data_IF_753993476932
#
_entry.id   IF_753993476932
#
_cell.length_a   1.000
_cell.length_b   1.000
_cell.length_c   1.000
_cell.angle_alpha   90.00
_cell.angle_beta   90.00
_cell.angle_gamma   90.00
#
_symmetry.space_group_name_H-M   'P 1'
#
loop_
_entity.id
_entity.type
_entity.pdbx_description
1 polymer ?
#
# COMPACT_ATOMS: atom_id res chain seq x y z
N UNK A 1 4.86 -9.71 10.25
CA UNK A 1 5.31 -10.10 8.62
C UNK A 1 5.98 -8.65 8.73
N UNK A 2 6.27 -9.06 7.53
CA UNK A 2 7.44 -7.40 6.59
C UNK A 2 6.75 -7.90 5.39
N UNK A 3 5.91 -6.44 4.94
CA UNK A 3 5.66 -6.26 3.42
C UNK A 3 6.56 -5.35 3.43
N UNK A 4 6.90 -4.88 1.59
CA UNK A 4 7.23 -3.74 1.08
C UNK A 4 6.22 -2.79 0.57
N UNK A 5 6.27 -1.40 0.60
CA UNK A 5 4.88 -0.93 0.16
C UNK A 5 5.52 0.22 -1.14
N UNK A 6 4.97 0.57 -1.98
CA UNK A 6 5.88 1.72 -3.12
C UNK A 6 4.53 2.35 -3.20
N UNK A 7 4.58 3.81 -3.00
CA UNK A 7 3.59 4.52 -3.21
C UNK A 7 3.12 5.10 -4.49
N UNK A 8 2.65 5.24 -4.96
CA UNK A 8 2.65 6.09 -6.13
C UNK A 8 1.60 7.51 -6.48
N UNK A 9 1.34 8.63 -7.79
CA UNK A 9 0.43 9.74 -7.88
C UNK A 9 1.56 11.08 -6.55
N UNK A 10 0.30 10.98 -5.82
CA UNK A 10 0.54 12.28 -4.60
C UNK A 10 0.91 11.39 -3.24
N UNK A 11 0.56 10.28 -3.35
CA UNK A 11 0.65 9.35 -1.89
C UNK A 11 1.91 9.57 -1.46
N UNK A 12 3.27 9.47 -1.95
CA UNK A 12 4.64 9.60 -2.02
C UNK A 12 4.48 10.97 -0.83
N UNK A 13 4.24 12.00 -1.05
CA UNK A 13 4.39 13.40 -0.25
C UNK A 13 3.63 12.98 1.01
N UNK A 14 3.36 12.36 1.14
CA UNK A 14 2.40 12.14 2.87
C UNK A 14 3.49 11.56 3.52
N UNK A 15 4.71 10.93 3.23
CA UNK A 15 5.68 10.05 4.11
C UNK A 15 6.97 10.41 3.74
N UNK A 16 7.74 11.79 4.94
CA UNK A 16 8.81 12.37 4.34
C UNK A 16 9.41 11.67 4.77
N UNK A 17 10.98 11.49 3.73
CA UNK A 17 12.05 10.45 3.83
C UNK A 17 11.22 9.37 2.79
N UNK A 18 10.75 9.38 2.07
CA UNK A 18 9.99 8.03 1.15
C UNK A 18 11.40 7.58 0.55
N UNK A 19 11.62 6.80 -0.07
CA UNK A 19 12.18 6.18 -1.01
C UNK A 19 11.48 5.98 -2.34
N UNK A 20 11.66 6.13 -3.32
CA UNK A 20 10.76 5.93 -4.63
C UNK A 20 11.34 4.93 -5.54
N UNK A 21 12.89 4.51 -4.98
CA UNK A 21 12.95 3.52 -5.54
C UNK A 21 12.78 2.13 -4.70
N UNK A 22 13.04 2.37 -3.21
CA UNK A 22 12.93 1.23 -2.50
C UNK A 22 11.61 1.12 -2.22
N UNK A 23 10.78 2.15 -1.50
CA UNK A 23 9.78 2.10 -1.19
C UNK A 23 9.86 2.01 0.63
N UNK A 24 9.01 1.32 0.94
CA UNK A 24 8.93 1.49 2.27
C UNK A 24 8.37 0.39 3.17
N UNK A 25 9.13 0.00 4.00
CA UNK A 25 9.22 -1.79 4.71
C UNK A 25 7.73 -1.15 5.79
N UNK A 26 7.08 -1.86 6.00
CA UNK A 26 6.05 -2.21 6.90
C UNK A 26 6.16 -3.39 7.96
N UNK A 27 5.67 -3.37 9.35
CA UNK A 27 5.53 -4.75 9.85
C UNK A 27 4.27 -4.95 10.59
N UNK A 28 3.81 -5.78 9.88
CA UNK A 28 2.30 -6.33 10.01
C UNK A 28 1.74 -7.27 10.85
N UNK A 29 0.97 -7.54 11.48
CA UNK A 29 0.61 -8.80 11.96
C UNK A 29 0.13 -10.08 11.54
N UNK A 30 0.59 -11.48 12.08
CA UNK A 30 0.25 -12.42 10.89
C UNK A 30 -1.55 -12.12 10.36
N UNK A 31 -1.69 -12.43 8.96
CA UNK A 31 -2.90 -12.71 8.66
C UNK A 31 -3.51 -11.01 8.38
N UNK A 32 -2.84 -10.27 8.46
CA UNK A 32 -3.12 -8.88 8.21
C UNK A 32 -3.79 -9.09 6.43
N UNK A 33 -4.48 -7.75 6.21
CA UNK A 33 -5.25 -7.83 5.27
C UNK A 33 -4.60 -6.26 3.98
N UNK A 34 -4.67 -6.09 3.12
CA UNK A 34 -4.95 -4.85 2.16
C UNK A 34 -5.21 -3.42 3.18
N UNK A 35 -6.64 -3.55 3.78
CA UNK A 35 -7.35 -2.91 4.18
C UNK A 35 -6.22 -2.19 6.01
N UNK A 36 -5.60 -3.51 5.96
CA UNK A 36 -4.74 -3.47 7.81
C UNK A 36 -3.99 -2.33 7.33
N UNK A 37 -3.31 -2.74 5.66
CA UNK A 37 -2.09 -1.82 5.92
C UNK A 37 -2.12 -0.54 5.46
N UNK A 38 -3.56 -0.53 4.74
CA UNK A 38 -3.78 0.99 4.43
C UNK A 38 -4.46 1.85 5.65
N UNK A 39 -4.75 0.88 7.15
CA UNK A 39 -5.00 1.66 8.10
C UNK A 39 -3.83 1.82 8.96
N UNK A 40 -2.99 1.73 8.46
CA UNK A 40 -2.08 1.69 9.42
C UNK A 40 -0.89 2.87 9.19
N UNK A 41 -0.83 2.86 7.49
CA UNK A 41 -0.51 4.14 6.90
C UNK A 41 -1.56 5.21 6.72
N UNK A 42 -2.38 4.98 7.29
CA UNK A 42 -3.22 6.15 7.78
C UNK A 42 -3.75 6.72 6.19
N UNK A 43 -4.00 5.71 4.80
CA UNK A 43 -4.54 5.99 3.87
C UNK A 43 -5.69 5.83 3.56
N UNK A 44 -6.95 6.59 3.54
CA UNK A 44 -8.01 6.21 2.85
C UNK A 44 -8.63 5.34 1.90
N UNK A 45 -9.75 4.82 1.96
CA UNK A 45 -9.92 4.34 0.60
C UNK A 45 -9.96 5.28 -0.64
N UNK A 46 -10.50 6.38 -0.16
CA UNK A 46 -10.93 7.11 -1.62
C UNK A 46 -9.21 7.86 -1.88
N UNK A 47 -8.11 7.99 -0.83
CA UNK A 47 -6.66 8.02 -1.31
C UNK A 47 -6.04 6.84 -2.29
N UNK A 48 -6.17 5.52 -1.29
CA UNK A 48 -5.59 4.54 -1.95
C UNK A 48 -6.38 3.11 -2.78
N UNK A 49 -7.14 4.04 -4.05
CA UNK A 49 -8.05 3.43 -4.64
C UNK A 49 -7.71 1.92 -5.48
N UNK A 50 -6.39 1.96 -5.32
CA UNK A 50 -6.07 0.59 -6.24
C UNK A 50 -5.10 0.15 -5.58
N UNK A 51 -5.45 -1.39 -5.38
CA UNK A 51 -3.79 -1.67 -4.54
C UNK A 51 -3.55 -3.52 -5.14
N UNK A 52 -1.89 -3.52 -5.99
CA UNK A 52 -1.59 -4.61 -6.28
C UNK A 52 -0.41 -5.38 -5.58
N UNK A 53 -0.95 -6.34 -5.25
CA UNK A 53 -0.33 -7.25 -4.19
C UNK A 53 0.66 -8.46 -5.21
N UNK A 54 2.03 -8.23 -5.30
CA UNK A 54 2.71 -8.94 -6.13
C UNK A 54 2.49 -8.94 -7.09
N UNK A 55 2.07 -7.91 -8.22
CA UNK A 55 1.62 -7.75 -9.81
C UNK A 55 0.02 -7.94 -9.45
N UNK A 56 -0.43 -8.25 -8.93
CA UNK A 56 -2.35 -8.70 -8.96
C UNK A 56 -2.90 -7.71 -7.90
N UNK A 57 -3.86 -7.05 -8.89
CA UNK A 57 -4.53 -6.14 -8.26
C UNK A 57 -5.96 -6.63 -7.38
N UNK A 58 -5.80 -6.43 -5.97
CA UNK A 58 -6.17 -6.80 -5.38
C UNK A 58 -7.69 -6.44 -4.42
N UNK A 59 -8.41 -6.60 -3.58
CA UNK A 59 -9.55 -6.22 -2.98
C UNK A 59 -9.01 -5.70 -1.50
N UNK A 60 -9.66 -4.93 -0.73
CA UNK A 60 -9.16 -4.81 0.12
C UNK A 60 -9.61 -5.67 1.65
N UNK A 61 -10.25 -6.65 1.02
CA UNK A 61 -10.11 -8.19 2.04
C UNK A 61 -9.04 -9.25 1.61
N UNK A 62 -8.18 -8.73 0.70
CA UNK A 62 -7.30 -9.98 0.35
C UNK A 62 -6.32 -10.24 1.39
N UNK A 63 -5.31 -11.18 1.64
CA UNK A 63 -4.61 -11.42 2.89
C UNK A 63 -3.55 -11.25 2.34
N UNK A 64 -2.59 -10.58 3.22
CA UNK A 64 -1.06 -10.37 2.70
C UNK A 64 0.02 -11.57 2.75
N UNK A 65 0.78 -11.68 2.73
CA UNK A 65 2.08 -12.69 3.21
C UNK A 65 3.33 -12.14 3.52
N UNK A 66 4.32 -12.30 4.53
CA UNK A 66 5.35 -12.08 4.59
C UNK A 66 6.55 -11.75 2.94
N UNK A 67 6.59 -10.42 2.78
CA UNK A 67 8.04 -10.60 1.75
C UNK A 67 6.35 -10.26 0.58
N UNK A 68 5.40 -9.91 0.79
CA UNK A 68 4.87 -9.17 -0.06
C UNK A 68 5.56 -7.94 -0.92
N UNK A 69 5.00 -8.06 -1.91
CA UNK A 69 5.30 -6.19 -2.50
C UNK A 69 4.12 -5.72 -2.89
N UNK A 70 3.50 -4.26 -2.62
CA UNK A 70 2.24 -3.90 -2.48
C UNK A 70 2.47 -3.06 -3.22
N UNK A 71 1.98 -2.18 -4.16
CA UNK A 71 1.47 -1.26 -5.15
C UNK A 71 0.59 -0.30 -4.88
N UNK A 72 0.49 1.01 -3.78
CA UNK A 72 -0.44 1.65 -4.01
C UNK A 72 -0.27 2.98 -4.76
N UNK A 73 -1.65 2.74 -5.33
CA UNK A 73 -1.96 3.68 -6.33
C UNK A 73 -3.06 4.81 -5.87
N UNK A 74 -2.96 5.85 -6.22
CA UNK A 74 -3.67 7.13 -5.84
C UNK A 74 -4.60 7.34 -6.96
N UNK A 75 -5.79 7.14 -6.98
CA UNK A 75 -6.80 7.18 -7.86
C UNK A 75 -6.84 8.84 -8.69
N UNK A 76 -6.53 9.13 -9.72
CA UNK A 76 -6.28 10.35 -10.26
C UNK A 76 -8.09 10.20 -10.68
N UNK A 77 -8.77 11.38 -9.81
CA UNK A 77 -10.43 12.03 -10.37
C UNK A 77 -9.89 12.88 -11.10
N UNK A 78 -9.54 12.51 -12.70
CA UNK A 78 -9.43 13.31 -13.76
C UNK A 78 -10.46 14.09 -14.27
N UNK A 79 -10.83 14.89 -13.99
CA UNK A 79 -11.61 16.09 -14.36
C UNK A 79 -11.29 16.58 -15.70
#
# INVERSE_FOLDING_TARGET
MNVRVRLFGLLPRRFPGYDPERGMEVDLPPGAKVKDLLAQLDISKEEGGIVAVDGLVQKAEAELRDGSVLHVFHPIVGG
#
